data_IF_162299251499
#
_entry.id   IF_162299251499
#
_cell.length_a   1.000
_cell.length_b   1.000
_cell.length_c   1.000
_cell.angle_alpha   90.00
_cell.angle_beta   90.00
_cell.angle_gamma   90.00
#
_symmetry.space_group_name_H-M   'P 1'
#
loop_
_entity.id
_entity.type
_entity.pdbx_description
1 polymer ?
#
# COMPACT_ATOMS: atom_id res chain seq x y z
N UNK A 1 2.22 -29.13 5.17
CA UNK A 1 1.93 -28.22 5.95
C UNK A 1 2.41 -26.88 5.76
N UNK A 2 3.38 -26.40 5.46
CA UNK A 2 4.35 -25.01 5.38
C UNK A 2 3.64 -24.62 4.10
N UNK A 3 3.47 -25.63 3.16
CA UNK A 3 2.73 -25.19 1.55
C UNK A 3 1.09 -25.10 1.96
N UNK A 4 0.81 -25.13 3.09
CA UNK A 4 -0.73 -25.10 3.27
C UNK A 4 -0.87 -23.78 3.75
N UNK A 5 -0.16 -23.56 4.98
CA UNK A 5 -0.17 -22.31 5.40
C UNK A 5 0.54 -20.87 4.57
N UNK A 6 1.02 -21.03 3.91
CA UNK A 6 1.44 -20.01 2.83
C UNK A 6 0.05 -19.77 1.96
N UNK A 7 -0.34 -20.86 1.45
CA UNK A 7 -1.59 -20.63 0.82
C UNK A 7 -2.99 -20.00 1.13
N UNK A 8 -3.17 -20.46 2.84
CA UNK A 8 -4.17 -19.84 3.17
C UNK A 8 -3.47 -18.67 4.12
N UNK A 9 -2.47 -17.77 4.53
CA UNK A 9 -1.75 -17.05 4.25
C UNK A 9 -2.18 -15.69 3.44
N UNK A 10 -2.09 -16.29 2.32
CA UNK A 10 -2.43 -15.59 0.76
C UNK A 10 -3.78 -15.29 0.42
N UNK A 11 -4.48 -15.92 1.31
CA UNK A 11 -6.23 -15.64 0.64
C UNK A 11 -6.62 -16.99 0.64
N UNK A 12 -5.96 -18.41 0.69
CA UNK A 12 -6.52 -19.69 0.35
C UNK A 12 -7.38 -20.22 -1.03
N UNK A 13 -6.72 -19.27 -2.16
CA UNK A 13 -7.41 -18.89 -3.51
C UNK A 13 -6.41 -19.56 -3.92
N UNK A 14 -5.41 -20.02 -3.79
CA UNK A 14 -4.20 -20.41 -4.41
C UNK A 14 -3.58 -22.16 -4.30
N UNK A 15 -2.97 -22.46 -5.31
CA UNK A 15 -2.40 -23.83 -5.16
C UNK A 15 -1.22 -23.51 -4.77
N UNK A 16 -0.16 -24.19 -3.79
CA UNK A 16 1.05 -24.15 -3.63
C UNK A 16 2.05 -25.49 -3.75
N UNK A 17 2.86 -25.49 -4.39
CA UNK A 17 3.99 -26.16 -4.27
C UNK A 17 5.17 -25.84 -3.83
N UNK A 18 5.77 -26.49 -3.06
CA UNK A 18 6.98 -26.41 -2.17
C UNK A 18 7.49 -27.35 -2.51
N UNK A 19 8.96 -27.49 -3.21
CA UNK A 19 9.75 -28.63 -3.39
C UNK A 19 11.41 -27.80 -2.39
N UNK A 20 12.22 -28.26 -2.53
CA UNK A 20 13.25 -28.15 -1.23
C UNK A 20 14.09 -26.64 -2.47
N UNK A 21 13.98 -26.19 -2.97
CA UNK A 21 14.94 -24.91 -3.37
C UNK A 21 13.87 -24.39 -4.62
N UNK A 22 12.50 -24.34 -4.40
CA UNK A 22 11.72 -23.44 -4.86
C UNK A 22 10.04 -23.58 -4.33
N UNK A 23 9.31 -22.22 -4.21
CA UNK A 23 8.06 -22.33 -4.05
C UNK A 23 7.70 -21.39 -4.98
N UNK A 24 6.31 -22.34 -5.48
CA UNK A 24 5.78 -22.11 -6.66
C UNK A 24 3.99 -21.56 -6.16
N UNK A 25 3.50 -20.69 -6.83
CA UNK A 25 2.12 -20.48 -6.36
C UNK A 25 1.20 -20.54 -8.00
N UNK A 26 0.23 -21.02 -7.85
CA UNK A 26 -0.91 -21.25 -8.82
C UNK A 26 -2.07 -20.74 -8.61
N UNK A 27 -2.89 -19.91 -9.25
CA UNK A 27 -3.92 -19.39 -8.94
C UNK A 27 -3.87 -17.47 -8.43
N UNK A 28 -5.14 -17.31 -7.56
CA UNK A 28 -5.01 -16.27 -6.71
C UNK A 28 -5.68 -15.35 -7.76
N UNK A 29 -6.55 -15.46 -8.62
CA UNK A 29 -7.11 -14.54 -9.43
C UNK A 29 -8.71 -14.26 -8.97
N UNK A 30 -9.19 -15.24 -8.13
CA UNK A 30 -10.45 -14.96 -7.86
C UNK A 30 -10.76 -13.40 -6.48
N UNK A 31 -11.65 -12.33 -7.05
CA UNK A 31 -12.07 -11.81 -6.43
C UNK A 31 -12.51 -12.82 -4.98
N UNK A 32 -11.88 -12.70 -3.47
CA UNK A 32 -12.75 -13.15 -2.55
C UNK A 32 -14.07 -13.14 -2.52
N UNK A 33 -14.46 -14.06 -2.05
CA UNK A 33 -15.81 -13.96 -1.67
C UNK A 33 -15.69 -13.64 -0.01
N UNK A 34 -16.23 -12.14 0.36
CA UNK A 34 -16.50 -11.69 2.17
C UNK A 34 -17.24 -12.89 2.84
N UNK A 35 -16.49 -14.07 2.85
CA UNK A 35 -16.15 -15.17 3.99
C UNK A 35 -16.12 -15.02 5.20
N UNK A 36 -17.02 -14.38 6.32
CA UNK A 36 -16.91 -14.57 7.09
C UNK A 36 -15.74 -13.35 8.46
N UNK A 37 -15.55 -12.29 7.43
CA UNK A 37 -14.56 -11.20 8.04
C UNK A 37 -14.60 -10.57 9.05
N UNK A 38 -15.95 -10.49 9.42
CA UNK A 38 -16.43 -9.48 10.75
C UNK A 38 -16.01 -10.67 12.67
N UNK A 39 -16.28 -11.71 12.37
CA UNK A 39 -16.24 -12.43 12.93
C UNK A 39 -14.89 -12.56 13.30
N UNK A 40 -13.91 -12.62 12.16
CA UNK A 40 -11.86 -12.79 12.39
C UNK A 40 -11.85 -11.49 12.71
N UNK A 41 -12.39 -10.29 12.46
CA UNK A 41 -11.90 -8.53 13.34
C UNK A 41 -12.23 -8.60 14.64
N UNK A 42 -13.31 -8.98 14.87
CA UNK A 42 -14.16 -8.89 16.17
C UNK A 42 -12.94 -9.86 17.26
N UNK A 43 -12.73 -10.78 16.68
CA UNK A 43 -11.85 -12.22 17.48
C UNK A 43 -9.93 -11.52 17.85
N UNK A 44 -9.93 -11.38 16.75
CA UNK A 44 -8.30 -10.42 16.57
C UNK A 44 -8.49 -9.49 17.50
N UNK A 45 -9.58 -8.51 17.50
CA UNK A 45 -9.61 -7.13 18.09
C UNK A 45 -9.72 -7.78 19.88
N UNK A 46 -10.11 -8.70 20.30
CA UNK A 46 -10.47 -9.15 21.53
C UNK A 46 -9.23 -9.20 22.02
N UNK A 47 -8.24 -10.04 21.11
CA UNK A 47 -7.29 -10.63 21.46
C UNK A 47 -5.90 -9.19 21.58
N UNK A 48 -6.16 -8.42 20.81
CA UNK A 48 -5.19 -7.81 20.92
C UNK A 48 -5.81 -6.89 22.22
N UNK A 49 -6.59 -7.17 22.51
CA UNK A 49 -7.26 -5.73 23.67
C UNK A 49 -6.48 -6.78 24.98
N UNK A 50 -6.90 -7.79 25.25
CA UNK A 50 -6.45 -8.91 25.78
C UNK A 50 -5.14 -8.82 26.63
N UNK A 51 -4.40 -8.61 25.31
CA UNK A 51 -2.76 -8.40 25.11
C UNK A 51 -2.29 -7.33 25.76
N UNK A 52 -2.98 -6.03 25.13
CA UNK A 52 -2.69 -5.09 26.02
C UNK A 52 -3.82 -4.85 27.59
N UNK A 53 -4.11 -5.27 28.02
CA UNK A 53 -4.47 -5.68 29.68
C UNK A 53 -3.08 -6.03 30.40
N UNK A 54 -2.46 -6.79 30.05
CA UNK A 54 -1.15 -6.85 30.49
C UNK A 54 0.53 -6.24 30.37
N UNK A 55 -0.23 -4.95 29.68
CA UNK A 55 1.08 -4.07 28.89
C UNK A 55 0.76 -3.29 29.13
N UNK A 56 1.74 -1.98 29.31
CA UNK A 56 2.02 -0.56 29.55
C UNK A 56 1.93 0.52 28.79
N UNK A 57 2.65 -0.30 28.09
CA UNK A 57 3.60 0.33 26.67
C UNK A 57 3.72 -0.06 24.69
N UNK A 58 3.03 0.61 24.20
CA UNK A 58 2.68 -0.05 22.58
C UNK A 58 3.91 0.93 21.61
N UNK A 59 5.06 0.45 20.83
CA UNK A 59 5.41 0.94 20.23
C UNK A 59 5.29 0.55 18.70
N UNK A 60 4.91 1.31 17.37
CA UNK A 60 3.92 1.10 16.36
C UNK A 60 4.66 1.19 15.52
N UNK A 61 5.16 0.65 14.91
CA UNK A 61 5.77 0.72 13.52
C UNK A 61 4.99 0.18 12.16
N UNK A 62 5.06 0.64 10.65
CA UNK A 62 4.82 0.33 9.52
C UNK A 62 6.31 0.03 8.66
N UNK A 63 6.10 0.29 7.23
CA UNK A 63 7.05 0.00 6.25
C UNK A 63 7.82 1.07 6.51
N UNK A 64 9.06 0.80 5.64
CA UNK A 64 10.33 2.14 5.67
C UNK A 64 9.29 2.61 4.50
N UNK A 65 9.88 4.04 4.63
CA UNK A 65 9.31 5.26 3.53
C UNK A 65 7.21 5.45 3.58
N UNK A 66 7.15 5.01 4.84
CA UNK A 66 5.28 5.15 5.33
C UNK A 66 4.66 5.80 4.27
N UNK A 67 3.37 5.35 3.91
CA UNK A 67 2.72 5.99 2.72
C UNK A 67 1.43 6.20 3.79
N UNK A 68 0.23 6.39 3.10
CA UNK A 68 -0.72 6.90 3.72
C UNK A 68 -1.74 6.12 5.00
N UNK A 69 -1.92 4.48 3.79
CA UNK A 69 -2.45 3.42 4.50
C UNK A 69 -1.33 3.06 6.21
N UNK A 70 -0.05 3.15 5.71
CA UNK A 70 0.87 2.85 6.45
C UNK A 70 0.99 3.53 8.05
N UNK A 71 0.65 5.12 7.84
CA UNK A 71 0.51 6.26 8.78
C UNK A 71 -0.86 6.13 9.41
N UNK A 72 -1.92 6.12 8.37
CA UNK A 72 -3.42 6.35 8.90
C UNK A 72 -3.70 4.97 9.86
N UNK A 73 -3.20 3.78 9.50
CA UNK A 73 -3.04 2.30 10.47
C UNK A 73 -2.50 2.53 11.61
N UNK A 74 -0.95 3.62 11.71
CA UNK A 74 -0.22 3.18 12.62
C UNK A 74 -1.01 4.61 14.03
N UNK A 75 -1.63 5.46 13.09
CA UNK A 75 -2.72 6.41 13.54
C UNK A 75 -3.99 5.77 14.54
N UNK A 76 -4.62 5.09 13.64
CA UNK A 76 -6.03 4.10 14.33
C UNK A 76 -5.43 2.84 15.48
N UNK A 77 -4.07 2.47 15.37
CA UNK A 77 -4.06 1.22 16.59
C UNK A 77 -2.99 2.65 17.95
N UNK A 78 -2.54 4.10 17.46
CA UNK A 78 -2.46 4.70 18.41
C UNK A 78 -3.41 5.19 19.21
N UNK A 79 -4.50 5.82 18.85
CA UNK A 79 -5.77 5.95 19.19
C UNK A 79 -6.18 4.75 19.67
N UNK A 80 -6.82 3.27 19.74
CA UNK A 80 -7.03 2.04 20.48
C UNK A 80 -6.22 1.95 21.37
N UNK A 81 -4.80 2.48 21.59
CA UNK A 81 -3.85 2.09 22.82
C UNK A 81 -3.77 2.83 23.78
N UNK A 82 -3.91 4.83 23.17
CA UNK A 82 -4.34 5.60 23.99
C UNK A 82 -5.54 5.71 25.07
N UNK A 83 -6.64 5.49 24.37
CA UNK A 83 -7.95 5.47 24.88
C UNK A 83 -8.19 4.34 25.87
N UNK A 84 -7.47 3.21 25.84
CA UNK A 84 -7.28 2.26 27.12
C UNK A 84 -5.99 2.96 28.48
N UNK A 85 -5.98 4.34 27.94
CA UNK A 85 -4.89 4.76 29.58
C UNK A 85 -3.44 4.14 29.00
N UNK A 86 -2.96 3.40 27.97
CA UNK A 86 -1.45 3.16 27.42
C UNK A 86 -0.83 3.92 27.38
N UNK A 87 0.23 3.69 26.96
CA UNK A 87 1.34 5.18 26.59
C UNK A 87 1.45 3.95 24.96
N UNK A 88 1.62 4.98 23.91
CA UNK A 88 2.09 4.24 22.38
C UNK A 88 3.01 5.58 21.83
N UNK A 89 3.52 5.11 21.09
CA UNK A 89 4.19 5.84 20.10
C UNK A 89 4.42 5.05 18.61
N UNK A 90 4.77 5.68 17.64
CA UNK A 90 4.72 5.78 16.44
C UNK A 90 6.14 5.89 16.19
N UNK A 91 6.55 4.93 15.45
CA UNK A 91 7.89 4.97 14.42
C UNK A 91 8.09 5.50 13.27
N UNK A 92 8.56 6.52 13.08
CA UNK A 92 8.60 7.51 11.73
C UNK A 92 10.30 8.08 11.86
N UNK A 93 11.07 7.63 10.98
CA UNK A 93 12.59 7.83 10.62
C UNK A 93 12.49 9.17 9.55
N UNK A 94 11.60 9.65 8.76
CA UNK A 94 11.92 9.99 7.63
C UNK A 94 10.23 10.58 6.99
N UNK A 95 10.04 11.16 7.16
CA UNK A 95 8.66 12.19 6.14
C UNK A 95 8.48 11.77 4.69
N UNK A 96 8.40 10.67 4.70
CA UNK A 96 8.18 10.42 3.27
C UNK A 96 7.39 12.10 2.65
N UNK A 97 7.23 11.87 1.07
CA UNK A 97 6.22 13.36 0.28
C UNK A 97 4.91 12.93 0.58
N UNK A 98 5.06 11.17 0.69
CA UNK A 98 3.23 10.73 0.94
C UNK A 98 2.87 10.90 2.06
N UNK A 99 3.58 11.13 3.02
CA UNK A 99 2.78 11.56 4.83
C UNK A 99 2.98 12.72 5.23
N UNK A 100 3.76 13.77 4.54
CA UNK A 100 3.63 15.02 4.70
C UNK A 100 2.81 16.47 4.55
N UNK A 101 1.90 16.22 3.93
CA UNK A 101 0.39 16.73 3.54
C UNK A 101 -0.46 16.71 5.34
N UNK A 102 -0.15 15.62 5.86
CA UNK A 102 -1.28 15.36 6.83
C UNK A 102 0.05 15.11 8.30
N UNK A 103 1.03 14.99 8.46
CA UNK A 103 2.49 14.95 9.08
C UNK A 103 2.42 16.04 10.25
N UNK A 104 2.09 16.72 9.75
CA UNK A 104 2.03 18.73 10.70
C UNK A 104 1.23 18.41 11.64
N UNK A 105 0.03 17.59 11.18
CA UNK A 105 -1.18 18.02 11.90
C UNK A 105 -1.14 17.07 13.64
N UNK A 106 0.12 16.02 13.42
CA UNK A 106 0.31 15.37 14.65
C UNK A 106 1.48 15.66 15.38
N UNK A 107 2.33 16.58 14.68
CA UNK A 107 3.53 17.06 15.26
C UNK A 107 3.59 18.83 15.70
N UNK A 108 3.07 19.45 14.59
CA UNK A 108 3.04 20.86 15.03
C UNK A 108 1.92 21.64 16.16
N UNK A 109 0.93 20.27 16.49
CA UNK A 109 -0.07 20.67 17.62
C UNK A 109 0.05 20.88 19.31
N UNK A 110 -0.17 21.35 19.93
CA UNK A 110 0.03 20.93 21.24
C UNK A 110 -0.95 20.22 21.57
N UNK A 111 -1.67 19.17 20.60
CA UNK A 111 -3.02 18.31 20.85
C UNK A 111 -2.89 16.43 20.62
N UNK A 112 -1.47 16.33 20.83
CA UNK A 112 -0.56 15.52 21.23
C UNK A 112 0.52 15.53 21.81
N UNK A 113 0.93 14.51 22.29
CA UNK A 113 2.25 14.38 23.23
C UNK A 113 3.22 14.61 22.49
N UNK A 114 4.46 15.33 22.47
CA UNK A 114 5.66 15.43 21.45
C UNK A 114 6.47 14.12 21.50
N UNK A 115 6.34 13.23 22.19
CA UNK A 115 7.32 11.83 21.92
C UNK A 115 6.04 11.00 21.38
N UNK A 116 4.63 11.07 20.89
CA UNK A 116 4.04 10.60 19.71
C UNK A 116 4.80 10.19 18.56
N UNK A 117 5.45 11.00 18.33
CA UNK A 117 6.11 10.01 17.11
C UNK A 117 7.62 10.00 17.28
N UNK A 118 8.31 8.80 17.24
CA UNK A 118 9.89 8.78 17.51
C UNK A 118 10.56 7.84 16.52
N UNK A 119 11.98 8.37 16.65
CA UNK A 119 12.85 7.42 15.44
C UNK A 119 13.46 5.98 16.39
N UNK A 120 14.33 5.47 15.59
CA UNK A 120 14.72 3.97 15.84
C UNK A 120 15.45 4.14 16.85
N UNK A 121 16.14 4.85 17.13
CA UNK A 121 16.99 5.13 18.91
C UNK A 121 16.13 5.34 20.07
N UNK A 122 15.22 6.58 19.38
CA UNK A 122 14.24 6.42 20.68
C UNK A 122 13.47 5.48 21.22
N UNK A 123 12.96 4.20 19.76
CA UNK A 123 12.55 3.25 20.03
C UNK A 123 13.03 2.09 20.86
N UNK A 124 14.54 2.15 20.38
CA UNK A 124 15.24 0.82 20.40
C UNK A 124 15.56 1.41 22.30
N UNK A 125 15.65 2.57 22.46
CA UNK A 125 15.57 2.66 24.14
C UNK A 125 14.55 2.68 24.91
N UNK A 126 13.21 2.80 24.22
CA UNK A 126 12.05 2.48 25.26
C UNK A 126 11.20 1.07 24.89
N UNK A 127 12.24 0.06 24.46
CA UNK A 127 11.91 -1.41 24.29
C UNK A 127 12.14 -2.35 25.72
N UNK A 128 11.31 -2.62 26.19
CA UNK A 128 11.66 -3.51 27.45
C UNK A 128 10.22 -4.87 27.33
N UNK A 129 10.23 -5.65 28.80
CA UNK A 129 9.49 -6.57 28.77
C UNK A 129 7.86 -6.14 28.91
N UNK A 130 7.70 -4.75 28.75
CA UNK A 130 6.13 -4.57 28.97
C UNK A 130 6.03 -3.82 28.12
N UNK A 131 6.61 -4.03 26.89
CA UNK A 131 6.23 -3.21 25.57
C UNK A 131 6.02 -4.61 24.76
N UNK A 132 4.51 -3.60 23.66
CA UNK A 132 4.19 -4.64 22.62
C UNK A 132 4.88 -3.66 21.18
N UNK A 133 5.24 -4.54 20.59
CA UNK A 133 5.49 -3.80 18.82
C UNK A 133 4.30 -4.41 18.13
N UNK A 134 4.00 -3.27 17.85
CA UNK A 134 2.31 -3.86 16.46
C UNK A 134 3.32 -3.04 15.02
N UNK A 135 3.44 -4.08 14.39
CA UNK A 135 3.57 -3.69 13.22
C UNK A 135 2.50 -3.47 12.04
N UNK A 136 2.18 -2.91 11.43
CA UNK A 136 0.93 -2.41 10.49
C UNK A 136 1.76 -2.17 9.41
N UNK A 137 0.90 -2.84 8.17
CA UNK A 137 0.62 -2.33 6.35
C UNK A 137 2.19 -2.92 6.17
N UNK A 138 2.37 -4.32 6.70
CA UNK A 138 3.65 -4.67 6.39
C UNK A 138 4.23 -6.38 7.20
N UNK A 139 3.87 -7.14 6.57
CA UNK A 139 4.48 -8.89 7.35
C UNK A 139 6.01 -9.08 6.86
N UNK A 140 6.31 -8.14 6.48
CA UNK A 140 8.33 -8.53 6.07
C UNK A 140 8.92 -8.34 7.09
N UNK A 141 9.50 -9.11 7.81
CA UNK A 141 10.65 -8.06 8.32
C UNK A 141 11.80 -7.16 8.40
N UNK A 142 12.35 -7.48 7.07
CA UNK A 142 13.01 -6.00 6.35
C UNK A 142 12.85 -5.17 5.99
N UNK A 143 11.53 -4.88 5.69
CA UNK A 143 10.75 -3.74 5.47
C UNK A 143 10.28 -3.01 5.75
N UNK A 144 10.22 -3.32 7.41
CA UNK A 144 9.94 -2.54 8.65
C UNK A 144 10.49 -1.25 8.95
N UNK A 145 9.79 -0.33 9.38
CA UNK A 145 10.75 0.90 9.66
C UNK A 145 12.30 0.87 10.71
N UNK A 146 11.98 -0.47 11.61
CA UNK A 146 12.69 -1.01 12.61
C UNK A 146 13.14 -2.17 12.56
N UNK A 147 13.65 -2.59 11.65
CA UNK A 147 13.77 -4.30 11.56
C UNK A 147 14.77 -4.92 13.19
N UNK A 148 15.68 -3.65 13.82
CA UNK A 148 16.24 -4.14 15.14
C UNK A 148 15.00 -4.33 16.29
N UNK A 149 14.09 -3.44 16.22
CA UNK A 149 13.37 -3.66 17.16
C UNK A 149 12.61 -4.80 17.60
N UNK A 150 12.04 -5.51 16.34
CA UNK A 150 11.49 -6.91 16.19
C UNK A 150 12.59 -8.15 16.82
N UNK A 151 13.63 -7.61 17.08
CA UNK A 151 15.07 -8.95 18.33
C UNK A 151 14.82 -8.46 19.37
N UNK A 152 14.31 -7.24 19.92
CA UNK A 152 14.04 -7.23 21.47
C UNK A 152 13.13 -6.66 21.90
N UNK A 153 11.97 -6.96 21.12
CA UNK A 153 10.36 -7.17 21.41
C UNK A 153 10.10 -8.84 21.67
N UNK A 154 9.37 -8.85 22.89
CA UNK A 154 8.50 -9.87 23.71
C UNK A 154 7.03 -10.59 23.21
N UNK A 155 6.35 -9.06 23.02
CA UNK A 155 5.49 -9.38 22.10
C UNK A 155 5.18 -8.81 20.71
N UNK A 156 4.97 -9.12 19.94
CA UNK A 156 5.11 -8.45 18.20
C UNK A 156 3.36 -8.89 18.01
N UNK A 157 2.54 -8.02 17.53
CA UNK A 157 1.56 -7.61 17.06
C UNK A 157 1.55 -7.46 15.24
N UNK A 158 1.07 -8.14 14.27
CA UNK A 158 1.22 -8.01 13.00
C UNK A 158 -0.14 -7.59 12.23
N UNK A 159 -0.62 -6.27 11.66
CA UNK A 159 -2.06 -6.04 11.14
C UNK A 159 -1.60 -6.03 9.70
N UNK A 160 -1.91 -6.24 8.94
CA UNK A 160 -1.09 -6.11 7.82
C UNK A 160 -2.65 -6.82 6.10
N UNK A 161 -2.84 -5.90 5.22
CA UNK A 161 -3.41 -6.83 3.96
C UNK A 161 -2.72 -7.18 2.83
N UNK A 162 -1.34 -7.11 2.72
CA UNK A 162 -0.34 -7.58 2.10
C UNK A 162 -0.43 -9.15 1.76
N UNK A 163 -0.34 -9.90 0.87
CA UNK A 163 -0.55 -11.27 0.81
C UNK A 163 1.24 -11.88 1.15
N UNK A 164 1.05 -12.97 2.19
CA UNK A 164 2.48 -13.32 2.65
C UNK A 164 3.63 -14.13 1.76
N UNK A 165 5.18 -13.94 1.49
CA UNK A 165 6.24 -14.30 1.26
C UNK A 165 6.42 -15.10 2.54
N UNK A 166 7.45 -15.65 1.64
CA UNK A 166 8.53 -16.60 2.79
C UNK A 166 8.93 -15.91 3.47
N UNK A 167 9.13 -15.03 3.57
CA UNK A 167 10.11 -13.81 4.80
C UNK A 167 8.75 -12.78 5.59
N UNK A 168 8.57 -13.64 6.56
CA UNK A 168 7.33 -13.02 7.46
C UNK A 168 7.69 -13.41 8.94
N UNK A 169 7.68 -12.07 9.01
CA UNK A 169 7.41 -11.93 10.91
C UNK A 169 7.11 -13.01 11.83
N UNK A 170 7.86 -14.06 11.54
CA UNK A 170 7.30 -15.42 12.16
C UNK A 170 6.85 -15.49 13.78
N UNK A 171 7.50 -14.69 14.64
CA UNK A 171 7.84 -15.16 16.23
C UNK A 171 6.25 -14.25 16.58
N UNK A 172 5.39 -13.27 15.77
CA UNK A 172 3.91 -12.74 16.25
C UNK A 172 3.38 -13.64 17.12
N UNK A 173 3.11 -12.54 18.29
CA UNK A 173 2.48 -13.34 19.08
C UNK A 173 0.81 -13.28 18.78
N UNK A 174 0.50 -12.12 17.58
CA UNK A 174 -0.71 -12.02 17.12
C UNK A 174 -0.29 -11.94 15.76
N UNK A 175 -1.13 -12.56 15.12
CA UNK A 175 -1.13 -12.17 13.39
C UNK A 175 -2.01 -12.21 12.83
N UNK A 176 -3.05 -10.67 12.50
CA UNK A 176 -4.03 -10.62 11.45
C UNK A 176 -3.47 -10.26 10.42
N UNK A 177 -3.87 -11.14 9.70
CA UNK A 177 -3.30 -10.97 8.06
C UNK A 177 -4.73 -11.08 6.67
N UNK A 178 -5.25 -10.20 6.00
CA UNK A 178 -6.50 -10.23 5.48
C UNK A 178 -5.68 -9.76 4.04
N UNK A 179 -5.55 -10.25 3.31
CA UNK A 179 -5.19 -10.06 1.59
C UNK A 179 -6.17 -9.36 1.19
N UNK A 180 -7.62 -9.34 1.08
CA UNK A 180 -9.18 -9.32 0.79
C UNK A 180 -9.30 -7.79 1.42
N UNK A 181 -8.76 -7.35 2.47
CA UNK A 181 -8.75 -6.01 3.16
C UNK A 181 -8.42 -5.09 2.15
N UNK A 182 -8.98 -3.69 1.65
CA UNK A 182 -8.44 -2.92 0.87
C UNK A 182 -7.10 -2.08 1.20
N UNK A 183 -7.41 -2.23 2.33
CA UNK A 183 -5.98 -1.48 3.15
C UNK A 183 -6.10 -1.44 4.58
N UNK A 184 -4.68 -1.25 5.48
CA UNK A 184 -4.46 -1.85 6.57
C UNK A 184 -5.20 -0.73 7.58
N UNK A 185 -6.01 0.62 7.17
CA UNK A 185 -6.93 1.30 7.63
C UNK A 185 -8.44 0.92 7.19
N UNK A 186 -9.10 0.06 6.46
CA UNK A 186 -10.09 -0.87 6.48
C UNK A 186 -9.92 -1.59 7.73
N UNK A 187 -8.89 -2.54 8.37
CA UNK A 187 -9.05 -3.13 9.28
C UNK A 187 -9.14 -2.56 10.81
N UNK A 188 -8.28 -1.65 10.71
CA UNK A 188 -8.21 -0.82 11.77
C UNK A 188 -9.60 -0.42 12.36
N UNK A 189 -10.12 0.55 11.51
CA UNK A 189 -11.55 1.13 10.81
C UNK A 189 -12.45 0.00 11.74
N UNK A 190 -12.24 -0.98 11.28
CA UNK A 190 -13.32 -2.00 11.56
C UNK A 190 -12.66 -2.54 13.22
N UNK A 191 -11.73 -2.97 13.25
CA UNK A 191 -11.12 -2.87 14.86
C UNK A 191 -11.61 -1.95 16.00
N UNK A 192 -11.33 -0.62 15.30
CA UNK A 192 -12.13 0.20 16.30
C UNK A 192 -13.48 0.20 17.07
N UNK A 193 -14.53 -0.38 16.06
CA UNK A 193 -15.42 -0.78 16.31
C UNK A 193 -15.51 -1.73 17.20
N UNK A 194 -15.30 -2.46 17.50
CA UNK A 194 -15.10 -3.56 18.14
C UNK A 194 -14.28 -3.44 19.46
N UNK A 195 -13.25 -2.74 19.91
CA UNK A 195 -12.47 -1.90 20.96
C UNK A 195 -13.08 -1.49 22.08
N UNK A 196 -13.72 -0.07 21.91
CA UNK A 196 -14.67 0.30 23.02
C UNK A 196 -15.34 1.16 22.33
N UNK A 197 -17.02 1.25 22.65
CA UNK A 197 -17.70 1.83 21.96
C UNK A 197 -17.41 3.75 22.50
N UNK A 198 -16.52 3.61 23.53
CA UNK A 198 -16.24 4.97 23.71
C UNK A 198 -15.03 5.89 23.41
N UNK A 199 -14.36 4.70 22.33
CA UNK A 199 -13.68 5.61 21.54
C UNK A 199 -13.90 6.35 20.60
N UNK A 200 -13.36 7.71 20.23
CA UNK A 200 -13.71 8.75 19.67
C UNK A 200 -12.77 9.26 19.31
N UNK A 201 -12.36 9.02 17.85
CA UNK A 201 -11.60 9.87 16.98
C UNK A 201 -11.75 10.76 17.00
N UNK A 202 -11.09 11.70 16.79
CA UNK A 202 -10.67 13.39 16.21
C UNK A 202 -10.40 13.57 14.93
N UNK A 203 -11.15 14.46 14.24
CA UNK A 203 -11.34 14.35 12.69
C UNK A 203 -10.24 14.80 12.24
N UNK A 204 -8.96 15.23 12.82
CA UNK A 204 -7.61 14.61 12.14
C UNK A 204 -7.15 13.16 11.90
N UNK A 205 -7.80 12.32 12.96
CA UNK A 205 -7.32 10.85 12.95
C UNK A 205 -8.01 10.07 12.36
N UNK A 206 -9.35 10.97 12.15
CA UNK A 206 -10.20 10.15 10.89
C UNK A 206 -9.96 10.34 9.50
N UNK A 207 -9.45 11.41 9.68
CA UNK A 207 -8.95 12.02 8.51
C UNK A 207 -7.13 11.35 7.85
N UNK A 208 -6.72 11.04 8.13
CA UNK A 208 -5.48 10.01 7.94
C UNK A 208 -5.84 8.89 7.57
N UNK A 209 -6.97 8.34 8.74
CA UNK A 209 -6.97 6.62 7.93
C UNK A 209 -8.32 6.71 6.89
N UNK A 210 -8.87 7.72 6.77
CA UNK A 210 -9.80 8.06 5.51
C UNK A 210 -8.71 8.27 3.72
N UNK A 211 -7.36 8.56 4.30
CA UNK A 211 -6.86 8.95 2.87
C UNK A 211 -6.11 7.58 2.88
N UNK A 212 -5.69 6.99 4.63
CA UNK A 212 -4.80 5.65 3.52
C UNK A 212 -5.86 4.76 2.98
N UNK A 213 -6.95 4.59 3.62
CA UNK A 213 -8.01 4.05 2.63
C UNK A 213 -8.02 4.55 0.91
N UNK A 214 -8.25 5.47 0.61
CA UNK A 214 -8.39 6.54 -0.73
C UNK A 214 -7.12 5.92 -1.58
N UNK A 215 -6.22 6.25 -0.74
CA UNK A 215 -4.82 5.67 -1.73
C UNK A 215 -4.73 4.26 -2.22
N UNK A 216 -5.16 3.92 -1.21
CA UNK A 216 -4.99 2.08 -1.70
C UNK A 216 -6.08 1.37 -2.29
N UNK A 217 -7.07 2.28 -2.26
CA UNK A 217 -8.22 1.89 -3.37
C UNK A 217 -8.32 2.83 -4.82
N UNK A 218 -7.58 3.41 -4.83
CA UNK A 218 -7.24 4.94 -6.21
C UNK A 218 -8.65 5.45 -6.09
N UNK A 219 -8.90 5.80 -4.79
CA UNK A 219 -10.66 6.32 -4.55
C UNK A 219 -11.78 5.84 -4.26
N UNK A 220 -11.96 4.47 -4.29
CA UNK A 220 -12.58 3.63 -4.35
C UNK A 220 -12.44 3.17 -6.09
N UNK A 221 -12.04 3.22 -6.60
CA UNK A 221 -11.86 2.94 -8.35
C UNK A 221 -11.40 1.03 -7.96
N UNK A 222 -10.66 0.42 -7.01
CA UNK A 222 -10.16 -0.63 -7.22
C UNK A 222 -9.91 -0.97 -5.83
N UNK A 223 -9.52 -2.65 -5.55
CA UNK A 223 -9.95 -3.24 -4.35
C UNK A 223 -10.79 -2.97 -3.71
N UNK A 224 -12.10 -2.43 -4.18
CA UNK A 224 -12.67 -1.64 -3.11
C UNK A 224 -14.20 -3.29 -2.37
N UNK A 225 -14.22 -3.68 -1.50
CA UNK A 225 -15.67 -4.29 -1.29
C UNK A 225 -16.45 -3.39 -0.65
N UNK A 226 -17.45 -4.22 0.44
CA UNK A 226 -18.90 -3.25 0.82
C UNK A 226 -18.00 -3.00 2.57
N UNK A 227 -16.84 -3.54 3.10
CA UNK A 227 -16.19 -3.42 4.10
C UNK A 227 -15.59 -2.07 4.17
N UNK A 228 -14.38 -1.77 2.43
CA UNK A 228 -14.31 -0.63 2.74
C UNK A 228 -14.99 0.55 2.53
N UNK A 229 -16.08 0.35 2.19
CA UNK A 229 -17.62 1.54 2.51
C UNK A 229 -17.98 1.55 3.60
N UNK A 230 -18.20 0.13 4.73
CA UNK A 230 -18.17 0.59 5.80
C UNK A 230 -17.41 1.26 6.60
N UNK A 231 -16.40 1.04 6.41
CA UNK A 231 -15.35 1.74 7.12
C UNK A 231 -14.98 3.06 6.72
N UNK A 232 -14.78 3.17 5.75
CA UNK A 232 -15.37 4.48 5.16
C UNK A 232 -16.06 5.39 5.60
N UNK A 233 -17.97 5.21 5.91
CA UNK A 233 -18.60 5.49 6.81
C UNK A 233 -18.53 5.85 8.22
N UNK A 234 -17.72 4.74 8.54
CA UNK A 234 -17.49 5.40 9.82
C UNK A 234 -16.17 5.87 10.44
N UNK A 235 -15.54 6.04 9.29
CA UNK A 235 -14.49 6.96 9.44
C UNK A 235 -15.24 8.70 9.11
N UNK A 236 -16.27 9.09 8.36
CA UNK A 236 -17.10 10.02 7.76
C UNK A 236 -17.78 10.01 9.52
N UNK A 237 -18.54 9.48 9.94
CA UNK A 237 -18.91 9.54 11.09
C UNK A 237 -18.28 10.17 12.45
N UNK A 238 -16.94 9.23 12.34
CA UNK A 238 -16.45 9.99 13.32
C UNK A 238 -15.84 11.22 12.74
N UNK A 239 -15.94 12.11 11.74
CA UNK A 239 -15.45 13.07 11.34
C UNK A 239 -14.53 13.64 10.50
N UNK A 240 -13.95 12.07 9.21
CA UNK A 240 -13.59 12.29 8.87
C UNK A 240 -14.01 13.43 7.48
N UNK A 241 -13.35 14.76 6.90
CA UNK A 241 -13.43 15.11 5.80
C UNK A 241 -13.02 15.22 4.59
N UNK A 242 -13.68 14.44 3.49
CA UNK A 242 -13.75 14.21 2.28
C UNK A 242 -12.79 15.24 1.49
N UNK A 243 -13.28 16.86 1.91
CA UNK A 243 -12.78 18.04 1.20
C UNK A 243 -11.07 18.26 1.63
N UNK A 244 -11.32 17.69 3.13
CA UNK A 244 -9.65 17.62 3.67
C UNK A 244 -8.96 16.84 2.91
N UNK A 245 -8.99 15.86 3.21
CA UNK A 245 -8.19 15.07 2.26
C UNK A 245 -8.04 15.08 1.10
N UNK A 246 -9.23 15.12 0.03
CA UNK A 246 -8.90 15.15 -0.86
C UNK A 246 -8.04 16.68 -1.37
N UNK A 247 -8.07 18.12 -0.44
CA UNK A 247 -7.11 19.08 -0.25
C UNK A 247 -5.39 18.24 -0.37
N UNK A 248 -5.10 17.35 0.73
CA UNK A 248 -3.95 16.96 0.93
C UNK A 248 -3.23 16.18 -0.30
N UNK A 249 -4.26 15.30 -1.25
CA UNK A 249 -3.97 14.92 -2.55
C UNK A 249 -3.92 15.84 -3.82
N UNK A 250 -3.72 17.17 -3.63
CA UNK A 250 -3.64 18.21 -4.29
C UNK A 250 -1.81 17.98 -5.42
N UNK A 251 -1.76 17.84 -6.39
CA UNK A 251 -0.50 18.09 -7.12
C UNK A 251 -0.53 19.86 -7.15
N UNK A 252 0.89 19.73 -7.24
CA UNK A 252 1.57 21.68 -7.87
C UNK A 252 1.19 21.51 -9.50
N UNK A 253 1.05 22.71 -9.62
CA UNK A 253 1.08 23.10 -11.19
C UNK A 253 2.04 22.49 -11.96
N UNK A 254 3.22 22.50 -11.76
CA UNK A 254 4.25 22.14 -12.72
C UNK A 254 4.42 20.08 -13.09
N UNK A 255 4.12 20.04 -11.71
CA UNK A 255 3.47 18.60 -11.71
C UNK A 255 2.22 17.85 -12.81
N UNK A 256 1.62 18.77 -12.25
CA UNK A 256 0.05 18.63 -13.27
C UNK A 256 0.23 18.86 -14.82
N UNK A 257 1.18 19.59 -15.12
CA UNK A 257 0.91 20.54 -16.71
C UNK A 257 2.17 18.92 -17.14
N UNK A 258 3.10 18.50 -16.35
CA UNK A 258 4.01 17.41 -17.10
C UNK A 258 3.11 16.55 -17.53
N UNK A 259 1.98 16.37 -16.32
CA UNK A 259 1.18 15.05 -16.70
C UNK A 259 0.39 15.22 -17.97
N UNK A 260 -0.22 16.04 -18.03
CA UNK A 260 -0.97 16.22 -18.83
C UNK A 260 -0.30 16.69 -19.95
N UNK A 261 0.78 16.78 -20.44
CA UNK A 261 1.43 17.28 -21.26
C UNK A 261 2.07 15.60 -22.02
N UNK A 262 2.66 14.77 -21.15
CA UNK A 262 2.19 13.12 -21.07
C UNK A 262 1.24 12.12 -21.84
N UNK A 263 0.28 12.66 -21.20
CA UNK A 263 -1.24 12.17 -21.60
C UNK A 263 -1.32 13.02 -23.00
N UNK A 264 -1.03 14.13 -23.35
CA UNK A 264 -1.52 14.66 -24.66
C UNK A 264 -0.60 13.95 -25.83
N UNK A 265 0.81 13.82 -25.71
CA UNK A 265 1.66 12.82 -26.60
C UNK A 265 1.33 11.25 -26.61
N UNK A 266 0.22 10.68 -26.02
CA UNK A 266 -0.41 9.75 -26.39
C UNK A 266 -0.78 9.09 -27.33
N UNK A 267 -0.32 7.97 -28.02
CA UNK A 267 -0.56 7.42 -29.91
C UNK A 267 -1.05 6.04 -29.30
N UNK A 268 -2.19 5.53 -29.71
CA UNK A 268 -3.59 4.78 -29.73
C UNK A 268 -2.81 3.47 -30.42
N UNK A 269 -2.51 2.11 -30.15
CA UNK A 269 -2.04 1.18 -31.13
C UNK A 269 -2.83 0.48 -30.81
N UNK A 270 -3.27 -0.58 -31.74
CA UNK A 270 -4.30 -1.64 -31.67
C UNK A 270 -5.57 -1.24 -31.07
N UNK A 271 -6.03 0.28 -31.22
CA UNK A 271 -7.22 0.78 -30.78
C UNK A 271 -7.76 0.24 -28.96
N UNK A 272 -6.65 -0.21 -28.59
CA UNK A 272 -6.51 -0.65 -27.38
C UNK A 272 -5.63 -0.17 -26.28
N UNK A 273 -4.52 0.26 -26.57
CA UNK A 273 -3.25 0.72 -25.92
C UNK A 273 -2.70 1.64 -26.07
N UNK A 274 -2.46 2.51 -25.05
CA UNK A 274 -1.94 4.17 -25.18
C UNK A 274 -0.91 3.89 -25.03
N UNK A 275 0.39 4.76 -25.90
CA UNK A 275 1.92 4.57 -25.36
C UNK A 275 2.32 6.35 -25.60
N UNK A 276 2.91 6.33 -24.75
CA UNK A 276 3.52 7.77 -24.43
C UNK A 276 4.84 7.60 -24.34
N UNK A 277 5.50 8.72 -24.88
CA UNK A 277 7.05 8.70 -24.96
C UNK A 277 7.04 10.58 -23.81
N UNK A 278 7.80 10.15 -22.65
CA UNK A 278 8.32 11.38 -22.08
C UNK A 278 9.99 11.46 -21.51
N UNK A 279 10.22 12.94 -21.79
CA UNK A 279 11.42 13.28 -21.17
C UNK A 279 11.41 13.83 -19.83
N UNK A 280 10.93 13.24 -18.10
CA UNK A 280 11.09 14.48 -17.43
C UNK A 280 11.65 15.03 -17.26
N UNK A 281 11.38 16.47 -16.75
CA UNK A 281 11.88 17.53 -16.48
C UNK A 281 12.70 17.82 -15.22
N UNK A 282 13.02 18.72 -14.74
CA UNK A 282 13.59 19.07 -13.00
C UNK A 282 11.56 19.68 -12.64
N UNK A 283 11.18 18.70 -11.86
CA UNK A 283 10.19 18.38 -10.95
C UNK A 283 10.09 18.08 -9.41
N UNK A 284 8.88 18.83 -8.70
CA UNK A 284 8.74 18.05 -7.24
C UNK A 284 8.95 16.57 -6.70
N UNK A 285 8.18 15.95 -8.16
CA UNK A 285 8.08 14.30 -8.43
C UNK A 285 9.30 13.81 -8.99
N UNK A 286 9.44 12.90 -8.45
CA UNK A 286 10.40 12.08 -8.81
C UNK A 286 9.96 11.27 -10.51
N UNK A 287 11.00 11.17 -11.72
CA UNK A 287 10.36 10.68 -12.56
C UNK A 287 9.75 9.78 -12.47
N UNK A 288 10.00 8.64 -11.96
CA UNK A 288 9.10 6.98 -11.99
C UNK A 288 8.06 7.66 -11.50
N UNK A 289 7.70 8.09 -10.41
CA UNK A 289 6.27 7.97 -9.83
C UNK A 289 5.51 9.09 -10.56
N UNK A 290 6.26 10.34 -11.31
CA UNK A 290 5.21 10.86 -12.58
C UNK A 290 5.09 10.00 -14.29
N UNK A 291 5.58 8.83 -14.23
CA UNK A 291 6.18 7.70 -14.96
C UNK A 291 4.36 7.36 -15.06
N UNK A 292 4.05 6.45 -13.52
CA UNK A 292 2.86 6.03 -13.46
C UNK A 292 2.06 6.79 -13.04
N UNK A 293 1.95 7.97 -12.31
CA UNK A 293 1.11 8.68 -12.79
C UNK A 293 0.04 8.99 -14.04
N UNK A 294 0.91 9.18 -15.25
CA UNK A 294 0.77 9.24 -16.36
C UNK A 294 0.42 8.19 -17.17
N UNK A 295 0.50 6.93 -17.18
CA UNK A 295 0.17 5.39 -17.08
C UNK A 295 -1.22 4.99 -16.87
N UNK A 296 -1.17 5.64 -15.29
CA UNK A 296 -2.76 5.82 -14.82
C UNK A 296 -3.42 6.43 -15.11
N UNK A 297 -3.26 7.91 -15.59
CA UNK A 297 -4.43 8.48 -16.44
C UNK A 297 -4.86 8.53 -17.59
N UNK A 298 -4.21 7.50 -18.31
CA UNK A 298 -3.95 7.01 -19.59
C UNK A 298 -5.70 6.29 -19.70
N UNK A 299 -5.48 5.13 -18.44
CA UNK A 299 -6.32 4.70 -18.07
C UNK A 299 -7.86 5.32 -17.96
N UNK A 300 -8.15 6.14 -17.90
CA UNK A 300 -9.50 7.45 -17.58
C UNK A 300 -9.96 7.52 -19.21
N UNK A 301 -8.80 7.19 -20.47
CA UNK A 301 -9.24 7.21 -21.63
C UNK A 301 -10.08 6.31 -22.10
N UNK A 302 -11.45 6.65 -23.30
CA UNK A 302 -12.25 5.64 -23.51
C UNK A 302 -12.08 4.79 -24.47
N UNK A 303 -12.08 3.29 -24.07
CA UNK A 303 -11.59 2.36 -25.42
C UNK A 303 -9.44 1.85 -24.96
N UNK A 304 -9.05 2.97 -23.63
CA UNK A 304 -7.50 2.28 -23.40
C UNK A 304 -8.36 1.56 -22.29
N UNK A 305 -7.47 -0.37 -22.75
CA UNK A 305 -7.10 -1.71 -21.81
C UNK A 305 -6.02 -1.30 -21.55
N UNK A 306 -4.92 -1.03 -22.07
CA UNK A 306 -3.35 -0.92 -21.03
C UNK A 306 -2.69 0.37 -21.41
N UNK A 307 -1.87 1.25 -20.77
CA UNK A 307 -1.20 2.51 -21.30
C UNK A 307 0.65 1.90 -21.17
N UNK A 308 1.53 2.27 -21.37
CA UNK A 308 2.43 2.56 -21.16
C UNK A 308 3.24 3.64 -21.75
N UNK A 309 4.18 4.16 -20.44
CA UNK A 309 4.98 5.77 -20.31
C UNK A 309 6.56 5.00 -20.18
N UNK A 310 6.96 5.35 -21.72
CA UNK A 310 8.15 5.21 -21.71
C UNK A 310 8.87 6.56 -21.49
N UNK A 311 9.61 6.44 -20.30
CA UNK A 311 10.37 7.70 -20.27
C UNK A 311 11.83 7.84 -20.35
N UNK A 312 12.52 8.58 -21.12
CA UNK A 312 13.97 8.86 -21.36
C UNK A 312 14.26 9.40 -19.81
N UNK A 313 15.69 9.14 -19.00
CA UNK A 313 16.63 9.24 -18.25
C UNK A 313 17.68 9.38 -18.26
N UNK A 314 18.33 10.66 -18.86
CA UNK A 314 19.46 10.54 -19.22
C UNK A 314 19.99 9.48 -20.26
N UNK A 315 20.64 8.81 -20.23
CA UNK A 315 21.15 7.28 -21.23
C UNK A 315 19.97 5.83 -20.91
N UNK A 316 19.52 6.07 -19.60
CA UNK A 316 18.35 5.21 -19.76
C UNK A 316 16.87 4.87 -20.13
N UNK A 317 16.48 4.22 -20.07
CA UNK A 317 14.98 4.27 -20.64
C UNK A 317 14.06 3.25 -19.56
N UNK A 318 13.10 4.55 -18.95
CA UNK A 318 12.12 3.19 -18.48
C UNK A 318 10.67 3.52 -18.64
N UNK A 319 9.97 2.10 -18.21
CA UNK A 319 8.46 1.64 -18.79
C UNK A 319 7.60 1.76 -17.38
N UNK A 320 6.78 2.60 -17.87
CA UNK A 320 5.79 2.16 -16.39
C UNK A 320 4.68 1.70 -17.64
N UNK A 321 3.57 0.54 -16.98
CA UNK A 321 2.66 -0.04 -17.99
C UNK A 321 1.83 -0.41 -16.40
N UNK A 322 0.11 -0.01 -17.15
CA UNK A 322 -1.10 -0.29 -16.41
C UNK A 322 -2.05 -0.91 -16.89
N UNK A 323 -2.52 -1.79 -16.41
CA UNK A 323 -3.72 -2.30 -17.10
C UNK A 323 -5.29 -2.25 -16.59
N UNK A 324 -6.09 -2.42 -17.70
CA UNK A 324 -7.76 -2.84 -16.79
C UNK A 324 -8.22 -3.69 -17.31
N UNK A 325 -9.22 -4.68 -17.06
CA UNK A 325 -10.10 -5.36 -17.47
C UNK A 325 -9.01 -6.58 -17.30
N UNK A 326 -9.17 -7.28 -18.71
CA UNK A 326 -8.48 -8.67 -18.53
C UNK A 326 -6.81 -7.99 -19.19
N UNK A 327 -6.44 -7.36 -19.29
CA UNK A 327 -5.19 -7.58 -20.17
C UNK A 327 -3.92 -7.33 -19.20
N UNK A 328 -2.65 -8.28 -19.08
CA UNK A 328 -1.83 -8.97 -18.38
C UNK A 328 -0.66 -7.76 -18.92
N UNK A 329 -0.02 -6.84 -17.75
CA UNK A 329 0.82 -5.91 -18.76
C UNK A 329 2.16 -6.46 -18.06
N UNK A 330 2.33 -7.64 -16.96
CA UNK A 330 3.23 -8.17 -16.36
C UNK A 330 3.43 -9.44 -17.52
N UNK A 331 3.47 -10.09 -18.13
CA UNK A 331 3.45 -10.94 -19.15
C UNK A 331 4.05 -10.06 -20.37
N UNK A 332 3.54 -8.81 -20.48
CA UNK A 332 4.14 -8.02 -21.91
C UNK A 332 5.59 -7.15 -20.95
N UNK A 333 5.72 -6.44 -20.16
CA UNK A 333 6.90 -6.13 -19.25
C UNK A 333 8.23 -7.80 -18.98
N UNK A 334 7.92 -8.87 -18.96
CA UNK A 334 8.84 -10.01 -18.40
C UNK A 334 8.91 -9.95 -20.39
N UNK A 335 8.53 -10.07 -21.04
CA UNK A 335 9.25 -10.40 -22.35
C UNK A 335 9.86 -9.14 -22.75
N UNK A 336 10.24 -7.75 -22.36
CA UNK A 336 10.74 -6.63 -22.33
C UNK A 336 11.93 -6.90 -21.37
N UNK A 337 12.02 -8.23 -20.57
CA UNK A 337 13.30 -7.78 -19.38
C UNK A 337 12.57 -7.47 -17.97
N UNK A 338 12.01 -6.96 -18.04
CA UNK A 338 11.12 -6.43 -17.28
C UNK A 338 10.14 -7.17 -15.80
N UNK A 339 9.20 -6.64 -15.03
CA UNK A 339 8.18 -7.74 -14.03
C UNK A 339 7.11 -6.77 -13.72
N UNK A 340 6.65 -7.48 -12.75
CA UNK A 340 5.43 -6.54 -12.33
C UNK A 340 4.11 -7.39 -12.02
N UNK A 341 2.93 -6.83 -11.61
CA UNK A 341 1.84 -8.13 -11.70
C UNK A 341 1.16 -7.57 -12.87
N UNK A 342 -0.31 -8.59 -13.18
CA UNK A 342 -1.04 -8.33 -14.19
C UNK A 342 -1.47 -7.25 -14.40
N UNK A 343 -1.72 -6.09 -13.66
CA UNK A 343 -2.55 -4.74 -14.21
C UNK A 343 -1.40 -3.10 -13.57
N UNK A 344 0.16 -3.88 -13.12
CA UNK A 344 1.34 -3.00 -12.57
C UNK A 344 2.54 -3.59 -12.98
N UNK A 345 2.81 -3.14 -13.73
CA UNK A 345 4.33 -3.95 -14.30
C UNK A 345 5.60 -2.26 -14.90
N UNK A 346 6.65 -3.13 -15.18
CA UNK A 346 7.88 -1.68 -14.93
C UNK A 346 8.37 -2.47 -16.07
N UNK A 347 9.87 -1.69 -17.35
CA UNK A 347 10.98 -2.55 -17.40
C UNK A 347 11.88 -1.31 -17.40
N UNK A 348 13.16 -1.75 -17.33
CA UNK A 348 13.97 -0.69 -17.40
C UNK A 348 15.25 -1.24 -18.42
N UNK A 349 15.66 -0.27 -19.06
CA UNK A 349 16.86 -0.17 -20.23
C UNK A 349 18.17 0.41 -20.32
N UNK A 350 19.13 0.02 -19.66
CA UNK A 350 20.32 0.69 -20.20
C UNK A 350 21.06 0.99 -21.44
N UNK A 351 21.12 2.37 -21.19
CA UNK A 351 21.85 2.60 -22.49
C UNK A 351 20.80 2.63 -24.10
N UNK A 352 19.88 3.22 -23.59
CA UNK A 352 18.67 2.83 -24.70
C UNK A 352 17.62 4.15 -25.21
N UNK A 353 17.61 4.19 -26.23
CA UNK A 353 16.68 5.12 -26.41
C UNK A 353 14.93 5.25 -26.47
N UNK A 354 14.03 6.23 -25.99
CA UNK A 354 13.06 5.55 -26.11
C UNK A 354 12.04 5.81 -27.21
N UNK A 355 12.49 6.17 -27.92
CA UNK A 355 11.92 5.77 -29.19
C UNK A 355 12.18 3.94 -30.26
N UNK A 356 13.68 3.86 -29.53
CA UNK A 356 13.86 2.41 -30.35
C UNK A 356 13.04 1.51 -28.93
N UNK A 357 12.93 1.85 -28.18
CA UNK A 357 12.15 1.03 -27.14
C UNK A 357 10.19 1.00 -27.23
N UNK A 358 10.05 1.84 -27.99
CA UNK A 358 8.64 2.29 -28.18
C UNK A 358 8.25 1.75 -29.69
N UNK A 359 9.31 1.16 -30.64
CA UNK A 359 9.10 -0.13 -31.40
C UNK A 359 9.02 -1.12 -31.43
N UNK A 360 9.93 -1.44 -30.55
CA UNK A 360 10.47 -2.86 -30.02
C UNK A 360 8.85 -3.55 -29.01
N UNK A 361 8.22 -2.17 -27.97
CA UNK A 361 7.06 -2.58 -27.17
C UNK A 361 5.62 -2.41 -28.79
N UNK A 362 6.04 -1.60 -29.73
CA UNK A 362 4.89 -1.76 -30.79
C UNK A 362 4.83 -3.15 -31.52
N UNK A 363 5.74 -3.54 -31.84
CA UNK A 363 6.32 -4.58 -32.42
C UNK A 363 6.02 -6.58 -31.77
N UNK A 364 5.96 -6.27 -30.51
CA UNK A 364 5.02 -7.16 -28.93
C UNK A 364 4.31 -7.12 -29.30
N UNK A 365 3.76 -5.54 -29.03
CA UNK A 365 2.06 -5.69 -29.21
C UNK A 365 1.22 -6.25 -30.00
N UNK A 366 1.79 -6.14 -31.47
CA UNK A 366 1.32 -6.50 -32.64
C UNK A 366 1.61 -8.07 -32.97
N UNK A 367 2.77 -8.69 -32.21
CA UNK A 367 2.83 -10.39 -32.43
C UNK A 367 2.10 -10.83 -31.35
N UNK A 368 1.47 -10.39 -30.44
CA UNK A 368 1.01 -11.25 -29.10
C UNK A 368 -0.60 -10.69 -29.88
N UNK A 369 -1.07 -10.21 -29.84
CA UNK A 369 -2.93 -9.66 -30.64
C UNK A 369 -2.30 -10.93 -31.59
N UNK A 370 -1.70 -10.88 -32.82
CA UNK A 370 -2.03 -11.68 -33.71
C UNK A 370 -2.10 -13.94 -33.19
N UNK A 371 -1.33 -13.46 -31.99
CA UNK A 371 -1.13 -14.75 -31.33
C UNK A 371 -2.29 -14.89 -30.21
N UNK A 372 -3.35 -14.06 -29.89
CA UNK A 372 -4.19 -14.00 -29.46
C UNK A 372 -4.19 -13.84 -27.81
N UNK A 373 -2.90 -13.52 -27.55
CA UNK A 373 -2.77 -13.74 -26.19
C UNK A 373 -2.78 -12.34 -25.27
N UNK A 374 -3.33 -11.00 -25.93
CA UNK A 374 -3.87 -9.91 -25.66
C UNK A 374 -4.90 -9.51 -26.66
#
# INVERSE_FOLDING_TARGET
>A
RSAMELALGRGGDQAVIKSADRITYFGGKSQGTEKSTRVKARVKTLAFKELLETKEKVIIMAHKNPDMDAFGSGIGIYKMVTALGKTAHIVVNEVSSAISPIYGNFTSSNSYPADMIINNDQALSLVDDDTVVVVTDVNNPTLTECEELLAYAKSIVVFDHHRQTKDVIANATLSYIEPFASSACEMIAEMLQYMDEKIKLRPTEADAMYAGILIDTDNFLSKTGVRTFEAAAFLKRSGADVMRVRKMFRTDIETYRQKAEGVSHAEMVLDAFAISIITPGDGPESPVVLTAKIANEMLNIAGVRASFVIAQMGADVKISARAIDDVNVQIIMERMGGGGHANIAAAQFENAKAEDIKKELVGLLNEMYKEGDI
#
